data_IF_698639674791
#
_entry.id   IF_698639674791
#
_cell.length_a   1.000
_cell.length_b   1.000
_cell.length_c   1.000
_cell.angle_alpha   90.00
_cell.angle_beta   90.00
_cell.angle_gamma   90.00
#
_symmetry.space_group_name_H-M   'P 1'
#
loop_
_entity.id
_entity.type
_entity.pdbx_description
1 polymer ?
#
# COMPACT_ATOMS: atom_id res chain seq x y z
N UNK A 1 -3.23 -1.73 25.06
CA UNK A 1 -2.36 -2.38 23.92
C UNK A 1 -1.96 -0.55 24.31
N UNK A 2 -0.65 -0.48 23.86
CA UNK A 2 0.10 0.41 24.11
C UNK A 2 -0.04 1.71 22.63
N UNK A 3 0.41 2.84 22.95
CA UNK A 3 0.91 3.40 21.68
C UNK A 3 1.87 3.05 20.54
N UNK A 4 2.12 3.00 19.38
CA UNK A 4 2.59 2.94 18.55
C UNK A 4 3.36 4.19 17.79
N UNK A 5 4.73 4.10 17.33
CA UNK A 5 4.94 4.94 16.21
C UNK A 5 5.22 4.76 15.26
N UNK A 6 4.78 5.14 13.76
CA UNK A 6 5.19 5.15 12.63
C UNK A 6 5.81 5.96 12.02
N UNK A 7 6.52 5.52 10.54
CA UNK A 7 7.51 7.01 9.99
C UNK A 7 6.95 6.97 8.85
N UNK A 8 5.97 8.22 8.35
CA UNK A 8 6.07 8.49 6.69
C UNK A 8 6.80 8.67 5.85
N UNK A 9 6.44 8.51 4.55
CA UNK A 9 7.30 8.81 3.47
C UNK A 9 8.66 10.32 3.58
N UNK A 10 7.81 11.51 4.14
CA UNK A 10 8.71 12.50 4.66
C UNK A 10 9.39 12.72 5.92
N UNK A 11 9.12 11.45 6.28
CA UNK A 11 9.96 11.02 7.97
C UNK A 11 9.48 11.55 8.70
N UNK A 12 8.29 12.24 8.36
CA UNK A 12 7.25 12.82 9.89
C UNK A 12 7.15 11.56 10.40
N UNK A 13 7.01 11.63 11.98
CA UNK A 13 6.60 10.05 12.56
C UNK A 13 4.83 10.61 13.27
N UNK A 14 4.30 9.63 13.54
CA UNK A 14 3.10 9.60 13.70
C UNK A 14 3.01 8.40 14.99
N UNK A 15 2.41 9.13 16.27
CA UNK A 15 2.21 8.21 17.75
C UNK A 15 0.61 7.76 17.42
N UNK A 16 0.22 6.74 17.52
CA UNK A 16 -1.44 6.44 17.40
C UNK A 16 -1.81 5.54 18.45
N UNK A 17 -3.31 5.94 19.21
CA UNK A 17 -3.32 4.74 19.84
C UNK A 17 -3.79 3.39 19.15
N UNK A 18 -3.64 2.89 19.23
CA UNK A 18 -3.80 1.11 18.20
C UNK A 18 -5.16 0.81 18.63
N UNK A 19 -5.63 -0.81 18.16
CA UNK A 19 -6.61 -1.47 18.15
C UNK A 19 -6.99 -1.75 19.69
N UNK A 20 -8.39 -2.00 19.77
CA UNK A 20 -8.25 -2.87 21.14
C UNK A 20 -8.91 -4.11 20.93
N UNK A 21 -8.22 -5.22 21.35
CA UNK A 21 -8.81 -6.66 21.38
C UNK A 21 -9.64 -7.04 21.88
N UNK A 22 -10.52 -7.39 21.54
CA UNK A 22 -11.63 -8.52 22.00
C UNK A 22 -12.10 -10.06 21.53
N UNK A 23 -12.00 -11.28 22.05
CA UNK A 23 -12.43 -11.97 21.56
C UNK A 23 -13.59 -12.35 20.80
N UNK A 24 -13.55 -12.84 19.80
CA UNK A 24 -15.05 -13.11 19.08
C UNK A 24 -16.30 -13.62 19.38
N UNK A 25 -17.00 -13.05 19.52
CA UNK A 25 -18.53 -13.66 20.62
C UNK A 25 -18.91 -15.04 20.31
N UNK A 26 -19.07 -15.76 20.91
CA UNK A 26 -20.24 -17.20 20.85
C UNK A 26 -21.10 -16.87 19.96
N UNK A 27 -21.80 -15.99 19.63
CA UNK A 27 -23.07 -15.70 19.09
C UNK A 27 -22.50 -15.75 17.53
N UNK A 28 -21.43 -15.02 17.20
CA UNK A 28 -21.02 -14.40 15.73
C UNK A 28 -21.07 -15.43 14.86
N UNK A 29 -21.69 -15.63 13.96
CA UNK A 29 -21.25 -16.38 12.82
C UNK A 29 -19.50 -16.65 12.05
N UNK A 30 -19.39 -18.04 11.93
CA UNK A 30 -18.49 -17.87 11.51
C UNK A 30 -18.40 -18.20 9.67
N UNK A 31 -17.58 -17.90 8.91
CA UNK A 31 -16.92 -17.88 7.82
C UNK A 31 -16.93 -19.37 7.46
N UNK A 32 -16.98 -20.60 6.37
CA UNK A 32 -16.91 -21.82 6.46
C UNK A 32 -16.49 -22.20 4.56
N UNK A 33 -15.75 -21.77 4.33
CA UNK A 33 -15.36 -22.07 3.45
C UNK A 33 -15.80 -23.62 2.62
N UNK A 34 -16.31 -24.34 3.54
CA UNK A 34 -16.93 -25.34 2.76
C UNK A 34 -18.47 -25.32 1.93
N UNK A 35 -18.74 -24.63 2.62
CA UNK A 35 -20.06 -23.79 1.76
C UNK A 35 -20.28 -22.98 0.67
N UNK A 36 -18.65 -23.00 -0.01
CA UNK A 36 -18.81 -22.35 -1.14
C UNK A 36 -18.01 -23.37 -2.82
N UNK A 37 -18.96 -23.16 -3.48
CA UNK A 37 -18.35 -23.76 -4.55
C UNK A 37 -17.89 -23.36 -5.42
N UNK A 38 -16.60 -22.86 -5.66
CA UNK A 38 -15.69 -22.61 -6.56
C UNK A 38 -15.25 -23.74 -7.19
N UNK A 39 -14.44 -23.47 -8.59
CA UNK A 39 -14.27 -24.49 -9.33
C UNK A 39 -12.85 -24.71 -8.88
N UNK A 40 -12.07 -23.75 -8.80
CA UNK A 40 -10.83 -23.25 -7.78
C UNK A 40 -10.31 -22.43 -7.44
N UNK A 41 -9.46 -22.29 -6.15
CA UNK A 41 -9.07 -20.85 -5.85
C UNK A 41 -8.22 -19.94 -7.04
N UNK A 42 -8.14 -19.27 -7.70
CA UNK A 42 -7.25 -18.60 -8.38
C UNK A 42 -5.78 -17.83 -8.00
N UNK A 43 -4.65 -18.04 -8.79
CA UNK A 43 -3.10 -17.87 -7.96
C UNK A 43 -3.40 -16.65 -7.35
N UNK A 44 -4.12 -15.67 -7.68
CA UNK A 44 -3.90 -14.12 -7.34
C UNK A 44 -5.13 -13.73 -7.37
N UNK A 45 -5.32 -13.10 -6.24
CA UNK A 45 -6.75 -11.95 -6.27
C UNK A 45 -6.42 -10.71 -5.82
N UNK A 46 -7.08 -9.54 -6.54
CA UNK A 46 -6.78 -8.39 -6.36
C UNK A 46 -8.13 -7.66 -6.64
N UNK A 47 -8.50 -6.99 -5.20
CA UNK A 47 -9.48 -6.33 -4.99
C UNK A 47 -9.46 -4.70 -5.26
N UNK A 48 -8.11 -4.38 -5.49
CA UNK A 48 -8.11 -3.06 -5.30
C UNK A 48 -8.64 -1.81 -7.08
N UNK A 49 -9.22 -2.50 -7.36
CA UNK A 49 -10.32 -2.10 -8.95
C UNK A 49 -11.24 -1.37 -8.26
N UNK A 50 -11.41 -2.10 -6.99
CA UNK A 50 -13.05 -1.90 -6.16
C UNK A 50 -13.07 -0.98 -5.06
N UNK A 51 -11.57 -0.62 -4.79
CA UNK A 51 -11.39 -0.31 -3.55
C UNK A 51 -11.45 1.57 -3.97
N UNK A 52 -11.64 2.57 -2.88
CA UNK A 52 -11.70 3.76 -2.36
C UNK A 52 -10.35 4.48 -2.42
N UNK A 53 -9.66 5.92 -2.53
CA UNK A 53 -8.72 5.68 -2.08
C UNK A 53 -8.28 6.29 -0.94
N UNK A 54 -7.36 5.69 -0.83
CA UNK A 54 -6.33 5.17 0.90
C UNK A 54 -6.88 6.73 1.95
N UNK A 55 -7.19 6.09 3.21
CA UNK A 55 -7.75 6.86 3.75
C UNK A 55 -6.36 7.20 4.75
N UNK A 56 -6.30 8.49 5.29
CA UNK A 56 -5.33 8.94 6.40
C UNK A 56 -6.14 9.23 7.61
N UNK A 57 -5.65 8.28 9.01
CA UNK A 57 -6.47 8.51 9.73
C UNK A 57 -5.77 9.20 10.57
N UNK A 58 -4.95 10.22 10.31
CA UNK A 58 -3.92 11.08 11.36
C UNK A 58 -3.51 10.44 12.13
N UNK A 59 -3.20 11.51 13.29
CA UNK A 59 -3.22 11.16 14.83
C UNK A 59 -4.04 10.80 15.59
N UNK A 60 -5.30 9.77 14.96
CA UNK A 60 -6.59 9.68 15.78
C UNK A 60 -6.01 7.71 16.30
N UNK A 61 -6.56 7.16 17.10
CA UNK A 61 -6.67 5.79 17.29
C UNK A 61 -7.94 5.13 16.82
N UNK A 62 -8.42 5.70 14.94
CA UNK A 62 -9.57 5.35 14.50
C UNK A 62 -9.41 3.90 13.27
N UNK A 63 -7.88 3.19 13.98
CA UNK A 63 -7.49 1.97 12.75
C UNK A 63 -8.86 1.42 12.43
N UNK A 64 -10.05 0.65 13.44
CA UNK A 64 -10.45 -0.16 12.76
C UNK A 64 -11.48 0.03 12.43
N UNK A 65 -12.16 1.25 12.48
CA UNK A 65 -12.98 2.46 12.02
C UNK A 65 -12.66 2.59 10.30
N UNK A 66 -11.14 3.14 10.01
CA UNK A 66 -10.88 3.15 8.74
C UNK A 66 -10.87 2.10 8.07
N UNK A 67 -10.78 0.69 8.85
CA UNK A 67 -10.50 -0.50 7.86
C UNK A 67 -12.40 -1.05 7.73
N UNK A 68 -12.90 -1.09 8.65
CA UNK A 68 -14.76 -0.70 8.58
C UNK A 68 -15.45 -0.66 7.58
N UNK A 69 -14.70 1.17 7.19
CA UNK A 69 -14.96 2.21 6.41
C UNK A 69 -14.99 1.95 4.65
N UNK A 70 -13.66 1.16 4.82
CA UNK A 70 -13.10 0.72 3.15
C UNK A 70 -13.69 -0.65 3.15
N UNK A 71 -14.26 -1.31 4.06
CA UNK A 71 -14.48 -2.47 3.40
C UNK A 71 -15.87 -2.20 2.79
N UNK A 72 -16.95 -0.87 3.91
CA UNK A 72 -18.01 -0.85 3.56
C UNK A 72 -18.24 -0.09 2.18
N UNK A 73 -17.27 1.11 1.93
CA UNK A 73 -16.91 1.48 0.66
C UNK A 73 -16.78 0.49 -0.48
N UNK A 74 -15.98 -0.60 -0.48
CA UNK A 74 -15.79 -1.43 -1.36
C UNK A 74 -17.45 -2.16 -1.95
N UNK A 75 -17.87 -2.33 -0.77
CA UNK A 75 -19.56 -2.91 -1.21
C UNK A 75 -20.57 -1.73 -1.64
N UNK A 76 -20.67 -0.92 -1.04
CA UNK A 76 -21.18 0.79 -1.81
C UNK A 76 -20.78 0.48 -3.79
N UNK A 77 -19.04 0.33 -3.70
CA UNK A 77 -18.71 1.07 -5.15
C UNK A 77 -19.02 -0.42 -5.55
N UNK A 78 -19.29 -1.19 -5.42
CA UNK A 78 -19.38 -2.57 -6.18
C UNK A 78 -21.00 -2.73 -6.43
N UNK A 79 -21.78 -1.73 -5.58
CA UNK A 79 -23.42 -1.89 -5.99
C UNK A 79 -23.79 -0.66 -6.75
N UNK A 80 -22.87 0.65 -6.62
CA UNK A 80 -23.51 1.75 -7.24
C UNK A 80 -22.35 2.33 -8.42
N UNK A 81 -21.03 1.43 -8.36
CA UNK A 81 -20.42 1.87 -9.59
C UNK A 81 -19.80 3.04 -9.04
N UNK A 82 -19.84 4.14 -9.98
CA UNK A 82 -19.02 5.40 -9.77
C UNK A 82 -19.85 6.48 -9.01
N UNK A 83 -21.17 6.27 -8.99
CA UNK A 83 -21.95 6.68 -8.10
C UNK A 83 -22.03 6.37 -6.47
N UNK A 84 -20.52 5.40 -6.09
CA UNK A 84 -20.25 5.48 -4.76
C UNK A 84 -19.86 6.53 -3.78
N UNK A 85 -20.04 6.45 -2.64
CA UNK A 85 -19.44 7.40 -1.92
C UNK A 85 -18.61 6.76 -1.02
N UNK A 86 -17.90 8.02 -0.19
CA UNK A 86 -17.26 7.45 1.24
C UNK A 86 -18.08 7.47 2.21
N UNK A 87 -17.47 6.97 3.14
CA UNK A 87 -18.92 6.67 4.83
C UNK A 87 -17.92 7.53 5.62
N UNK A 88 -18.78 8.08 6.48
CA UNK A 88 -17.89 8.31 7.64
C UNK A 88 -17.27 7.80 8.89
N UNK A 89 -16.14 8.17 8.76
CA UNK A 89 -15.33 7.56 9.59
C UNK A 89 -15.14 7.14 11.56
N UNK A 90 -15.25 8.77 11.11
CA UNK A 90 -15.89 9.53 12.80
C UNK A 90 -17.35 8.63 13.39
N UNK A 91 -18.04 8.74 12.47
CA UNK A 91 -19.37 8.00 12.84
C UNK A 91 -19.33 6.78 13.41
N UNK A 92 -18.65 6.13 12.51
CA UNK A 92 -18.03 4.59 12.74
C UNK A 92 -17.30 4.59 14.36
N UNK A 93 -16.50 5.37 13.91
CA UNK A 93 -14.94 4.81 15.58
C UNK A 93 -16.47 5.67 16.51
N UNK A 94 -16.61 6.74 16.56
CA UNK A 94 -17.99 6.86 17.86
C UNK A 94 -19.09 6.37 18.34
N UNK A 95 -19.60 5.64 17.31
CA UNK A 95 -20.94 4.34 18.00
C UNK A 95 -20.06 3.07 18.44
N UNK A 96 -18.98 2.39 17.85
CA UNK A 96 -17.76 1.66 18.39
C UNK A 96 -17.80 1.99 19.58
N UNK A 97 -17.30 3.22 19.70
CA UNK A 97 -16.80 3.19 21.37
C UNK A 97 -17.82 3.49 22.56
N UNK A 98 -19.37 4.24 21.38
CA UNK A 98 -20.48 4.40 22.29
C UNK A 98 -21.01 2.78 22.91
N UNK A 99 -20.97 2.03 21.62
CA UNK A 99 -21.29 1.05 22.36
C UNK A 99 -20.53 0.28 23.49
N UNK A 100 -19.62 0.01 23.50
CA UNK A 100 -18.31 -0.16 24.07
C UNK A 100 -18.13 0.26 25.72
N UNK A 101 -18.23 1.44 25.51
CA UNK A 101 -18.64 2.07 27.19
C UNK A 101 -18.97 3.63 26.72
N UNK A 102 -20.38 3.61 26.59
CA UNK A 102 -21.45 4.96 26.92
C UNK A 102 -20.93 6.18 27.61
N UNK A 103 -20.12 5.80 28.87
CA UNK A 103 -19.83 6.94 29.79
C UNK A 103 -18.77 6.80 29.48
N UNK A 104 -17.46 6.66 28.82
CA UNK A 104 -16.29 7.16 28.84
C UNK A 104 -15.92 6.84 27.29
N UNK A 105 -16.44 7.81 26.35
CA UNK A 105 -16.25 8.05 24.99
C UNK A 105 -14.66 9.14 24.85
N UNK A 106 -13.34 8.17 24.28
CA UNK A 106 -12.41 8.81 24.51
C UNK A 106 -11.47 8.28 23.44
N UNK A 107 -10.26 8.96 22.75
CA UNK A 107 -9.80 8.48 21.73
C UNK A 107 -8.50 6.84 22.00
N UNK A 108 -9.18 6.16 22.40
CA UNK A 108 -8.59 5.10 23.28
C UNK A 108 -8.51 3.98 21.94
N UNK A 109 -8.91 3.89 20.87
CA UNK A 109 -9.32 2.81 20.08
C UNK A 109 -10.22 2.25 19.81
N UNK A 110 -11.19 1.09 19.44
CA UNK A 110 -12.18 0.52 19.04
C UNK A 110 -11.95 -1.39 18.51
N UNK A 111 -13.05 -1.43 19.23
CA UNK A 111 -13.18 -3.03 18.55
C UNK A 111 -13.39 -3.03 17.59
N UNK A 112 -12.72 -4.47 16.58
CA UNK A 112 -13.77 -4.40 14.92
C UNK A 112 -15.06 -4.59 15.10
N UNK A 113 -15.06 -5.74 16.30
CA UNK A 113 -17.06 -6.46 16.05
C UNK A 113 -17.58 -5.39 16.62
N UNK A 114 -17.35 -4.36 17.63
CA UNK A 114 -18.27 -3.37 17.80
C UNK A 114 -18.46 -1.59 16.74
N UNK A 115 -17.18 -1.80 15.59
CA UNK A 115 -17.46 -1.00 14.37
C UNK A 115 -18.57 -1.59 13.37
N UNK A 116 -18.81 -2.78 13.27
CA UNK A 116 -19.29 -3.96 12.71
C UNK A 116 -20.90 -3.37 13.19
N UNK A 117 -20.93 -3.82 14.67
CA UNK A 117 -22.09 -3.73 15.09
C UNK A 117 -22.69 -2.64 14.78
N UNK A 118 -21.53 -1.22 15.60
CA UNK A 118 -22.28 -0.24 14.66
C UNK A 118 -22.74 0.51 13.44
N UNK A 119 -22.39 -0.33 12.58
CA UNK A 119 -22.75 0.02 11.13
C UNK A 119 -24.23 -0.87 11.05
N UNK A 120 -24.15 -2.22 11.71
CA UNK A 120 -25.96 -3.18 11.59
C UNK A 120 -26.48 -1.94 12.07
N UNK A 121 -26.68 -1.39 13.74
CA UNK A 121 -27.31 -0.83 14.32
C UNK A 121 -28.07 0.83 13.62
N UNK A 122 -26.76 1.40 13.33
CA UNK A 122 -27.32 2.78 12.80
C UNK A 122 -27.02 3.40 11.46
N UNK A 123 -26.21 2.13 10.78
CA UNK A 123 -25.21 2.22 9.48
C UNK A 123 -24.41 3.23 9.48
N UNK A 124 -24.29 3.98 7.91
CA UNK A 124 -22.82 4.79 8.11
C UNK A 124 -23.71 6.45 7.61
N UNK A 125 -23.29 7.67 7.71
CA UNK A 125 -23.81 8.58 6.67
C UNK A 125 -22.84 8.46 5.99
N UNK A 126 -22.64 9.73 5.05
CA UNK A 126 -21.75 10.04 3.84
C UNK A 126 -20.33 10.63 4.61
N UNK A 127 -19.52 11.10 4.82
CA UNK A 127 -17.99 11.78 5.22
C UNK A 127 -18.26 12.74 4.87
N UNK A 128 -18.91 13.35 4.10
CA UNK A 128 -19.63 14.70 3.52
C UNK A 128 -20.19 15.19 4.69
N UNK A 129 -20.93 14.28 4.92
CA UNK A 129 -22.30 14.77 6.36
C UNK A 129 -21.55 14.83 7.85
N UNK A 130 -20.81 14.05 7.90
CA UNK A 130 -19.81 14.21 9.05
C UNK A 130 -18.43 14.47 8.55
N UNK A 131 -17.93 15.09 8.63
CA UNK A 131 -16.43 14.89 7.61
C UNK A 131 -15.37 14.07 8.94
N UNK A 132 -14.53 14.05 8.45
CA UNK A 132 -13.20 13.50 9.65
C UNK A 132 -12.44 14.67 9.64
N UNK A 133 -13.23 14.81 11.08
CA UNK A 133 -12.30 16.89 12.26
C UNK A 133 -11.81 15.43 13.38
N UNK A 134 -10.94 15.43 13.73
CA UNK A 134 -10.23 14.87 14.48
C UNK A 134 -10.48 16.26 16.13
N UNK A 135 -11.11 17.28 15.47
CA UNK A 135 -11.43 17.44 17.07
C UNK A 135 -12.77 17.40 16.94
N UNK A 136 -13.83 16.71 16.75
CA UNK A 136 -14.60 16.32 16.68
C UNK A 136 -15.07 14.77 17.01
N UNK A 137 -13.69 14.27 17.01
CA UNK A 137 -13.57 12.57 17.48
C UNK A 137 -14.68 11.97 18.81
N UNK A 138 -14.34 13.03 19.63
CA UNK A 138 -15.35 12.31 20.51
C UNK A 138 -16.77 13.26 20.82
N UNK A 139 -16.76 13.41 19.35
CA UNK A 139 -18.59 14.37 19.63
C UNK A 139 -19.66 13.44 19.02
N UNK A 140 -20.58 13.68 19.78
CA UNK A 140 -21.91 12.60 19.43
C UNK A 140 -22.25 13.04 18.04
N UNK A 141 -22.43 12.43 16.61
CA UNK A 141 -23.34 12.79 15.98
C UNK A 141 -24.51 13.10 15.74
N UNK A 142 -25.14 14.21 15.68
CA UNK A 142 -26.19 14.97 15.33
C UNK A 142 -27.47 14.01 14.97
N UNK A 143 -28.54 14.29 15.65
CA UNK A 143 -30.00 13.04 15.17
C UNK A 143 -30.33 13.43 13.61
N UNK A 144 -29.51 14.51 12.72
CA UNK A 144 -29.74 14.44 11.01
C UNK A 144 -28.69 13.35 10.53
N UNK A 145 -27.64 13.75 10.85
CA UNK A 145 -26.63 12.27 10.65
C UNK A 145 -26.86 11.13 11.35
N UNK A 146 -27.20 10.89 12.02
CA UNK A 146 -28.37 9.56 12.67
C UNK A 146 -29.13 9.03 11.21
N UNK A 147 -30.18 9.82 10.67
CA UNK A 147 -31.18 9.93 10.52
C UNK A 147 -30.76 9.51 8.76
N UNK A 148 -29.84 9.67 8.06
CA UNK A 148 -29.19 9.18 6.62
C UNK A 148 -28.40 8.59 7.25
N UNK A 149 -27.82 8.32 8.08
CA UNK A 149 -26.76 6.93 8.80
C UNK A 149 -28.12 5.48 8.47
N UNK A 150 -28.91 5.30 8.88
CA UNK A 150 -29.77 4.46 9.17
C UNK A 150 -30.59 3.88 8.02
N UNK A 151 -30.22 4.36 6.51
CA UNK A 151 -30.50 4.38 5.43
C UNK A 151 -29.81 3.66 4.94
N UNK A 152 -28.75 3.00 5.24
CA UNK A 152 -27.35 2.39 5.12
C UNK A 152 -26.87 1.49 6.08
N UNK A 153 -27.46 0.66 6.74
CA UNK A 153 -27.50 -0.81 7.22
C UNK A 153 -26.28 -1.65 6.62
N UNK A 154 -25.55 -1.99 7.45
CA UNK A 154 -24.91 -3.79 6.83
C UNK A 154 -25.73 -4.59 7.18
N UNK A 155 -26.61 -5.63 6.80
CA UNK A 155 -27.47 -6.47 7.50
C UNK A 155 -26.73 -8.39 7.93
N UNK A 156 -25.30 -8.57 7.38
CA UNK A 156 -24.99 -9.47 8.24
C UNK A 156 -23.48 -9.63 7.78
N UNK A 157 -22.28 -10.32 8.73
CA UNK A 157 -20.96 -10.69 9.16
C UNK A 157 -20.67 -11.70 9.46
N UNK A 158 -19.40 -12.31 8.99
CA UNK A 158 -18.91 -13.90 9.40
C UNK A 158 -17.75 -13.04 9.73
N UNK A 159 -17.45 -13.72 11.46
CA UNK A 159 -15.84 -13.95 11.27
C UNK A 159 -15.30 -14.86 10.81
N UNK A 160 -14.18 -14.65 9.99
CA UNK A 160 -12.97 -15.48 9.50
C UNK A 160 -12.35 -15.87 10.19
N UNK A 161 -12.12 -17.38 10.13
CA UNK A 161 -10.75 -18.14 11.15
C UNK A 161 -9.53 -18.04 10.52
N UNK A 162 -8.54 -18.09 11.14
CA UNK A 162 -7.31 -17.51 10.94
C UNK A 162 -6.59 -19.21 10.26
N UNK A 163 -6.85 -19.28 8.63
CA UNK A 163 -6.50 -20.23 7.94
C UNK A 163 -6.67 -19.58 6.64
N UNK A 164 -5.56 -19.88 5.88
CA UNK A 164 -4.78 -19.45 4.51
C UNK A 164 -6.08 -19.59 3.97
N UNK A 165 -6.80 -20.86 3.79
CA UNK A 165 -7.46 -21.22 2.65
C UNK A 165 -9.02 -20.46 2.53
N UNK A 166 -9.45 -20.65 3.96
CA UNK A 166 -10.89 -19.60 4.54
C UNK A 166 -10.45 -18.08 3.95
N UNK A 167 -9.47 -17.56 4.26
CA UNK A 167 -8.80 -16.30 3.20
C UNK A 167 -9.17 -15.96 2.44
N UNK A 168 -7.99 -16.39 1.64
CA UNK A 168 -8.29 -17.17 -0.03
C UNK A 168 -9.57 -17.17 -0.42
N UNK A 169 -10.29 -18.09 0.37
CA UNK A 169 -11.99 -18.19 -0.80
C UNK A 169 -12.81 -17.27 0.05
N UNK A 170 -12.59 -16.51 0.70
CA UNK A 170 -13.39 -15.25 1.37
C UNK A 170 -12.76 -14.18 0.15
N UNK A 171 -11.33 -13.98 0.05
CA UNK A 171 -11.19 -12.71 -1.03
C UNK A 171 -11.44 -13.09 -2.25
N UNK A 172 -11.58 -14.60 -3.00
CA UNK A 172 -11.96 -15.10 -4.34
C UNK A 172 -13.50 -15.04 -4.50
N UNK A 173 -13.93 -14.79 -2.96
CA UNK A 173 -15.96 -14.86 -3.22
C UNK A 173 -15.88 -12.91 -3.45
N UNK A 174 -14.83 -12.24 -3.19
CA UNK A 174 -15.00 -11.24 -3.63
C UNK A 174 -15.22 -10.50 -2.29
N UNK A 175 -14.68 -11.06 -0.94
CA UNK A 175 -15.07 -10.05 0.21
C UNK A 175 -13.42 -9.75 0.91
N UNK A 176 -13.47 -8.49 0.68
CA UNK A 176 -12.24 -7.69 1.59
C UNK A 176 -12.64 -8.40 3.14
N UNK A 177 -11.09 -8.95 4.13
CA UNK A 177 -11.57 -9.36 5.04
C UNK A 177 -10.73 -8.24 5.94
N UNK A 178 -11.79 -7.60 6.87
CA UNK A 178 -11.04 -6.60 7.98
C UNK A 178 -10.64 -7.41 9.13
N UNK A 179 -9.05 -6.83 9.62
CA UNK A 179 -8.67 -7.56 10.21
C UNK A 179 -8.17 -6.77 11.38
N UNK A 180 -7.58 -7.41 12.66
CA UNK A 180 -6.45 -6.74 13.53
C UNK A 180 -5.14 -7.97 13.38
N UNK A 181 -3.90 -7.03 13.52
CA UNK A 181 -2.47 -7.65 13.89
C UNK A 181 -1.84 -7.17 14.95
N UNK A 182 -0.72 -7.88 15.71
CA UNK A 182 0.21 -7.04 16.22
C UNK A 182 1.25 -6.68 15.72
N UNK A 183 1.61 -4.96 15.66
CA UNK A 183 2.88 -4.95 15.32
C UNK A 183 3.84 -5.10 16.06
N UNK A 184 5.02 -4.75 15.35
CA UNK A 184 6.88 -4.52 15.45
C UNK A 184 7.45 -3.68 14.75
N UNK A 185 8.11 -3.51 15.25
CA UNK A 185 9.68 -1.79 14.78
C UNK A 185 9.83 -2.45 13.27
N UNK A 186 9.54 -4.38 13.47
CA UNK A 186 10.14 -4.54 11.76
C UNK A 186 8.78 -3.96 10.54
N UNK A 187 7.71 -3.33 11.22
CA UNK A 187 6.51 -3.03 10.36
C UNK A 187 6.35 -1.76 10.43
N UNK A 188 7.09 -0.89 11.50
CA UNK A 188 6.45 0.51 11.19
C UNK A 188 7.91 1.02 10.52
N UNK A 189 9.16 0.23 10.24
CA UNK A 189 10.74 0.90 9.68
C UNK A 189 10.91 -0.11 8.73
N UNK A 190 9.72 -1.12 7.99
CA UNK A 190 10.19 -2.03 7.07
C UNK A 190 11.34 -1.24 6.26
N UNK A 191 12.45 -2.72 5.37
CA UNK A 191 13.48 -2.03 4.71
C UNK A 191 13.32 -2.15 3.09
N UNK A 192 11.85 -2.05 2.58
CA UNK A 192 11.67 -1.90 1.36
C UNK A 192 9.58 -1.01 1.75
N UNK A 193 9.47 -0.13 1.13
CA UNK A 193 8.71 0.55 1.09
C UNK A 193 6.99 -0.18 1.03
N UNK A 194 6.30 -0.50 2.16
CA UNK A 194 5.06 -1.52 1.63
C UNK A 194 5.49 -2.87 1.87
N UNK A 195 6.68 -3.50 2.17
CA UNK A 195 7.27 -4.64 1.91
C UNK A 195 6.93 -5.67 3.44
N UNK A 196 5.96 -5.92 4.45
CA UNK A 196 6.36 -6.13 5.77
C UNK A 196 7.32 -7.60 6.11
N UNK A 197 8.10 -7.15 6.39
CA UNK A 197 9.10 -8.69 6.92
C UNK A 197 8.06 -9.22 8.55
N UNK A 198 8.61 -10.58 8.53
CA UNK A 198 8.37 -10.94 9.63
C UNK A 198 9.45 -10.65 10.76
N UNK A 199 8.43 -10.81 12.00
CA UNK A 199 9.28 -10.14 13.35
C UNK A 199 10.64 -10.88 13.54
N UNK A 200 11.32 -10.26 13.49
CA UNK A 200 12.57 -11.22 14.49
C UNK A 200 12.38 -11.85 15.49
N UNK A 201 13.07 -12.88 16.04
CA UNK A 201 13.32 -13.49 16.75
C UNK A 201 13.13 -12.84 18.21
N UNK A 202 13.99 -11.72 18.34
CA UNK A 202 13.96 -10.57 19.55
C UNK A 202 12.73 -10.43 19.71
N UNK A 203 12.01 -9.21 19.06
CA UNK A 203 10.81 -8.99 18.62
C UNK A 203 9.76 -10.00 19.30
N UNK A 204 9.23 -10.87 18.58
CA UNK A 204 8.56 -12.23 19.20
C UNK A 204 9.01 -12.59 20.67
N UNK A 205 9.80 -11.90 21.12
CA UNK A 205 10.09 -12.06 22.47
C UNK A 205 9.32 -11.26 23.72
N UNK A 206 9.23 -9.93 22.78
CA UNK A 206 8.59 -8.59 23.56
C UNK A 206 7.22 -8.88 23.19
N UNK A 207 6.89 -7.65 23.90
CA UNK A 207 5.14 -7.15 23.91
C UNK A 207 4.58 -6.64 23.00
N UNK A 208 5.71 -6.56 21.49
CA UNK A 208 5.33 -6.05 20.67
C UNK A 208 5.23 -4.18 20.61
N UNK A 209 4.75 -3.66 19.60
CA UNK A 209 5.02 -2.04 19.77
C UNK A 209 3.10 -1.58 20.02
N UNK A 210 2.62 -2.59 19.44
CA UNK A 210 0.83 -2.64 19.50
C UNK A 210 -0.26 -3.60 18.54
N UNK A 211 -1.36 -2.99 18.97
CA UNK A 211 -2.05 -3.93 18.02
C UNK A 211 -2.51 -2.64 16.93
N UNK A 212 -2.94 -3.06 15.75
CA UNK A 212 -3.36 -2.38 14.29
C UNK A 212 -4.51 -3.51 13.92
N UNK A 213 -5.13 -2.14 13.17
CA UNK A 213 -6.21 -3.11 12.30
C UNK A 213 -6.43 -2.69 10.92
N UNK A 214 -6.58 -3.28 9.78
CA UNK A 214 -6.54 -2.85 8.62
C UNK A 214 -7.23 -3.89 7.15
N UNK A 215 -7.15 -3.50 6.24
CA UNK A 215 -8.37 -4.61 5.53
C UNK A 215 -7.79 -5.24 4.37
N UNK A 216 -7.65 -6.70 4.50
CA UNK A 216 -6.89 -7.60 3.38
C UNK A 216 -7.42 -7.65 2.23
N UNK A 217 -7.28 -6.91 1.00
CA UNK A 217 -7.87 -6.84 -0.20
C UNK A 217 -7.59 -7.51 -0.93
N UNK A 218 -6.44 -8.74 -1.30
CA UNK A 218 -6.28 -9.36 -2.11
C UNK A 218 -4.92 -10.55 -1.60
N UNK A 219 -4.63 -11.35 -2.68
CA UNK A 219 -3.63 -12.36 -2.33
C UNK A 219 -2.66 -12.40 -3.02
N UNK A 220 -1.63 -13.07 -3.57
CA UNK A 220 -0.46 -13.57 -4.31
C UNK A 220 0.15 -14.46 -4.21
N UNK A 221 -0.04 -15.96 -4.57
CA UNK A 221 0.69 -17.37 -4.30
C UNK A 221 1.74 -16.93 -4.73
N UNK A 222 2.18 -16.66 -6.51
CA UNK A 222 3.33 -16.57 -6.17
C UNK A 222 4.81 -16.05 -5.26
N UNK A 223 4.45 -14.56 -5.01
CA UNK A 223 4.81 -13.43 -4.07
C UNK A 223 5.04 -14.33 -2.05
N UNK A 224 3.48 -14.96 -1.75
CA UNK A 224 3.08 -16.01 -0.85
C UNK A 224 2.69 -14.89 -0.02
N UNK A 225 2.27 -13.34 -0.17
CA UNK A 225 1.64 -12.83 0.07
C UNK A 225 0.15 -12.20 0.20
N UNK A 226 -0.48 -11.44 1.81
CA UNK A 226 -1.63 -10.95 1.19
C UNK A 226 -1.51 -9.60 0.77
N UNK A 227 -2.59 -8.55 0.10
CA UNK A 227 -2.61 -7.39 -0.73
C UNK A 227 -3.27 -6.57 0.80
N UNK A 228 -2.77 -5.49 1.19
CA UNK A 228 -2.96 -4.98 2.25
C UNK A 228 -3.07 -3.58 2.26
N UNK A 229 -4.61 -2.74 2.39
CA UNK A 229 -5.03 -1.17 2.83
C UNK A 229 -5.05 -1.11 3.86
N UNK A 230 -4.02 -0.39 4.32
CA UNK A 230 -3.93 0.93 5.28
C UNK A 230 -4.43 2.32 5.36
N UNK A 231 -4.00 2.57 6.22
CA UNK A 231 -4.68 4.26 6.83
C UNK A 231 -4.38 5.17 7.53
N UNK A 232 -3.11 5.05 6.20
CA UNK A 232 -2.00 6.10 6.87
C UNK A 232 -1.68 7.05 5.98
N UNK A 233 -2.29 7.21 4.88
CA UNK A 233 -2.63 7.85 3.51
C UNK A 233 -1.44 7.34 2.55
N UNK A 234 -1.36 7.87 1.30
CA UNK A 234 -1.49 7.40 0.32
C UNK A 234 0.29 7.32 -0.10
N UNK A 235 0.84 8.41 0.97
CA UNK A 235 2.39 8.07 1.15
C UNK A 235 3.03 6.99 1.94
N UNK A 236 2.49 6.54 2.77
CA UNK A 236 3.04 5.44 3.25
C UNK A 236 2.57 4.04 2.38
N UNK A 237 3.91 3.28 2.56
CA UNK A 237 3.92 2.28 2.39
C UNK A 237 3.84 2.10 0.54
N UNK A 238 3.15 1.08 -0.47
CA UNK A 238 3.29 1.70 -1.71
C UNK A 238 1.77 2.39 -2.02
N UNK A 239 1.73 3.18 -2.26
CA UNK A 239 -0.04 4.06 -2.65
C UNK A 239 -0.45 3.86 -1.61
N UNK A 240 -0.22 3.52 0.25
CA UNK A 240 -1.33 3.69 0.99
C UNK A 240 -1.73 1.98 1.09
N UNK A 241 -0.68 0.99 0.42
CA UNK A 241 -0.79 -0.33 0.39
C UNK A 241 0.48 -0.74 1.21
N UNK A 242 0.09 -1.99 1.72
CA UNK A 242 1.35 -2.98 1.59
C UNK A 242 1.31 -4.60 1.61
N UNK A 243 1.85 -4.91 1.78
CA UNK A 243 1.96 -6.95 1.31
C UNK A 243 2.46 -7.60 2.36
N UNK A 244 1.58 -7.96 3.36
CA UNK A 244 1.72 -8.86 4.44
C UNK A 244 2.20 -10.62 4.00
N UNK A 245 3.60 -10.90 4.40
CA UNK A 245 3.42 -12.60 4.57
C UNK A 245 2.49 -13.53 4.90
N UNK A 246 2.02 -14.44 4.14
CA UNK A 246 1.14 -15.33 4.69
C UNK A 246 1.18 -15.99 6.15
N UNK A 247 2.53 -16.38 6.04
CA UNK A 247 2.79 -16.89 7.66
C UNK A 247 2.69 -15.75 8.53
N UNK A 248 2.84 -14.45 8.34
CA UNK A 248 2.57 -13.56 9.28
C UNK A 248 1.37 -13.31 9.91
N UNK A 249 0.08 -13.39 8.59
CA UNK A 249 -1.35 -13.21 9.35
C UNK A 249 -1.97 -14.48 9.65
N UNK A 250 -0.89 -15.77 9.37
CA UNK A 250 -1.98 -17.03 9.59
C UNK A 250 -0.97 -17.54 10.83
N UNK A 251 -0.12 -16.81 11.83
CA UNK A 251 0.12 -16.84 12.90
C UNK A 251 -0.79 -16.36 13.67
N UNK A 252 -1.43 -17.08 14.74
CA UNK A 252 -2.41 -16.61 15.55
C UNK A 252 -2.39 -16.17 16.99
N UNK A 253 -0.91 -16.03 16.81
CA UNK A 253 -0.02 -15.22 18.10
C UNK A 253 -0.26 -13.71 17.32
N UNK A 254 -0.04 -13.11 16.21
CA UNK A 254 -0.03 -11.92 15.75
C UNK A 254 -1.47 -11.71 15.20
N UNK A 255 -2.10 -12.39 14.39
CA UNK A 255 -3.52 -12.07 14.15
C UNK A 255 -4.81 -11.92 15.04
N UNK A 256 -4.60 -13.08 16.10
CA UNK A 256 -5.42 -12.88 17.47
C UNK A 256 -6.70 -13.42 16.90
N UNK A 257 -6.68 -14.38 15.80
CA UNK A 257 -7.95 -14.70 15.42
C UNK A 257 -9.35 -13.62 15.36
N UNK A 258 -8.93 -12.33 15.03
CA UNK A 258 -9.70 -10.98 15.00
C UNK A 258 -9.98 -10.61 13.31
N UNK A 259 -10.95 -11.18 12.99
CA UNK A 259 -10.63 -11.01 11.36
C UNK A 259 -12.45 -11.11 10.50
N UNK A 260 -12.97 -10.42 10.27
CA UNK A 260 -14.14 -10.37 9.34
C UNK A 260 -14.57 -9.89 8.52
N UNK A 261 -15.92 -10.50 8.08
CA UNK A 261 -16.15 -9.90 6.54
C UNK A 261 -17.63 -9.55 6.85
N UNK A 262 -18.04 -8.32 6.24
CA UNK A 262 -19.25 -7.65 5.87
C UNK A 262 -19.87 -8.14 4.94
N UNK A 263 -21.32 -8.43 4.78
CA UNK A 263 -21.72 -8.94 4.05
C UNK A 263 -23.44 -7.70 3.42
N UNK A 264 -23.79 -7.46 2.44
CA UNK A 264 -25.18 -7.39 2.11
C UNK A 264 -25.86 -8.30 1.93
N UNK A 265 -27.59 -8.53 1.87
CA UNK A 265 -27.90 -9.08 1.56
C UNK A 265 -28.13 -9.89 -0.43
N UNK A 266 -27.69 -8.79 -0.88
CA UNK A 266 -28.00 -9.22 -2.40
C UNK A 266 -26.42 -9.64 -3.02
N UNK A 267 -25.92 -10.71 -2.58
CA UNK A 267 -25.00 -11.31 -2.93
C UNK A 267 -24.58 -10.94 -4.29
N UNK A 268 -23.30 -9.99 -4.36
CA UNK A 268 -22.55 -9.64 -5.57
C UNK A 268 -21.52 -10.98 -5.92
N UNK A 269 -21.81 -11.51 -7.27
CA UNK A 269 -21.07 -12.44 -7.58
C UNK A 269 -19.66 -11.64 -7.38
N UNK A 270 -18.53 -12.62 -7.09
CA UNK A 270 -16.84 -11.97 -7.63
C UNK A 270 -16.84 -11.41 -9.01
N UNK A 271 -15.98 -10.72 -9.31
CA UNK A 271 -15.57 -10.05 -10.47
C UNK A 271 -14.61 -11.05 -11.01
N UNK A 272 -14.51 -11.77 -11.47
CA UNK A 272 -13.06 -13.05 -11.83
C UNK A 272 -12.59 -12.29 -12.67
N UNK A 273 -12.90 -11.62 -13.75
CA UNK A 273 -12.45 -10.66 -15.36
C UNK A 273 -11.62 -9.91 -15.01
N UNK A 274 -11.89 -9.09 -13.80
CA UNK A 274 -10.87 -8.01 -13.22
C UNK A 274 -9.92 -8.51 -12.09
N UNK A 275 -10.32 -9.25 -11.24
CA UNK A 275 -9.62 -9.62 -9.75
C UNK A 275 -9.24 -10.94 -9.52
N UNK A 276 -9.11 -11.55 -10.76
CA UNK A 276 -8.52 -12.77 -10.59
C UNK A 276 -7.17 -12.93 -11.51
N UNK A 277 -6.36 -13.59 -11.12
CA UNK A 277 -5.12 -14.29 -12.40
C UNK A 277 -4.43 -15.33 -12.09
N UNK A 278 -4.29 -16.43 -12.97
CA UNK A 278 -4.12 -17.82 -12.54
C UNK A 278 -2.18 -17.81 -13.23
N UNK A 279 -2.17 -16.99 -13.57
CA UNK A 279 -0.57 -17.03 -14.01
C UNK A 279 0.86 -17.05 -12.79
N UNK A 280 1.87 -17.47 -13.26
CA UNK A 280 2.99 -17.51 -11.86
C UNK A 280 3.49 -16.23 -11.93
N UNK A 281 3.07 -15.22 -12.46
CA UNK A 281 3.99 -13.41 -11.99
C UNK A 281 3.60 -13.08 -10.65
N UNK A 282 4.60 -12.06 -10.67
CA UNK A 282 4.69 -11.23 -9.00
C UNK A 282 3.07 -9.94 -9.43
N UNK A 283 3.03 -9.59 -8.52
CA UNK A 283 2.19 -8.57 -8.16
C UNK A 283 3.31 -7.72 -7.85
N UNK A 284 4.64 -7.83 -7.51
CA UNK A 284 5.07 -6.83 -7.01
C UNK A 284 5.65 -5.88 -8.21
N UNK A 285 5.57 -4.53 -8.35
CA UNK A 285 5.96 -4.03 -9.45
C UNK A 285 7.47 -4.12 -9.80
N UNK A 286 7.90 -3.85 -11.14
CA UNK A 286 9.25 -3.88 -11.39
C UNK A 286 9.17 -2.89 -12.82
N UNK A 287 10.59 -2.53 -13.32
CA UNK A 287 10.21 -1.48 -14.68
C UNK A 287 10.18 -2.21 -15.75
N UNK A 288 9.75 -3.33 -16.28
CA UNK A 288 9.29 -4.14 -16.74
C UNK A 288 7.38 -4.45 -16.97
N UNK A 289 7.00 -4.78 -15.99
CA UNK A 289 5.23 -4.15 -15.41
C UNK A 289 5.21 -2.93 -15.96
N UNK A 290 5.79 -1.77 -15.20
CA UNK A 290 5.86 -0.49 -16.35
C UNK A 290 5.74 0.50 -17.47
N UNK A 291 6.57 -0.27 -17.76
CA UNK A 291 6.43 -0.38 -19.74
C UNK A 291 5.72 -1.53 -20.41
N UNK A 292 5.08 -2.47 -19.92
CA UNK A 292 4.01 -2.52 -20.30
C UNK A 292 2.67 -2.08 -20.31
N UNK A 293 2.28 -1.49 -19.38
CA UNK A 293 1.48 -0.48 -19.14
C UNK A 293 1.17 1.01 -19.89
N UNK A 294 2.02 1.31 -20.51
CA UNK A 294 2.44 2.43 -21.17
C UNK A 294 1.39 2.69 -22.84
N UNK A 295 0.95 3.27 -22.79
CA UNK A 295 0.11 3.76 -24.08
C UNK A 295 0.83 4.72 -24.72
N UNK A 296 0.60 4.91 -26.78
CA UNK A 296 1.26 5.58 -27.46
C UNK A 296 1.84 6.87 -27.06
N UNK A 297 1.07 7.75 -25.78
CA UNK A 297 1.83 8.99 -25.68
C UNK A 297 3.05 9.17 -24.49
N UNK A 298 2.54 8.03 -23.60
CA UNK A 298 3.74 7.63 -22.47
C UNK A 298 4.65 6.65 -23.27
N UNK A 299 4.53 6.27 -23.95
CA UNK A 299 6.20 5.98 -25.27
C UNK A 299 6.34 6.99 -25.50
N UNK A 300 6.02 7.31 -26.52
CA UNK A 300 6.91 8.75 -26.91
C UNK A 300 7.58 9.51 -25.99
N UNK A 301 6.69 9.94 -24.99
CA UNK A 301 7.28 10.60 -23.90
C UNK A 301 8.87 10.47 -23.10
N UNK A 302 8.66 8.41 -23.01
CA UNK A 302 10.04 8.11 -22.69
C UNK A 302 11.12 7.96 -23.90
N UNK A 303 10.53 7.70 -24.85
CA UNK A 303 11.47 7.72 -25.69
C UNK A 303 12.25 9.53 -25.79
N UNK A 304 11.61 10.50 -25.96
CA UNK A 304 11.74 11.98 -26.08
C UNK A 304 12.94 11.93 -24.45
N UNK A 305 12.66 11.52 -23.55
CA UNK A 305 13.32 11.71 -22.09
C UNK A 305 14.25 10.82 -22.31
N UNK A 306 14.70 9.85 -22.65
CA UNK A 306 15.88 9.08 -22.84
C UNK A 306 17.20 9.34 -23.53
N UNK A 307 16.66 10.46 -24.89
CA UNK A 307 17.32 10.81 -25.36
C UNK A 307 17.86 10.36 -26.55
N UNK A 308 19.17 10.62 -26.32
CA UNK A 308 20.21 9.26 -27.63
C UNK A 308 20.65 8.18 -26.36
N UNK A 309 20.55 8.11 -25.10
CA UNK A 309 20.76 7.05 -24.61
C UNK A 309 19.74 6.33 -24.36
N UNK A 310 19.37 5.11 -24.72
CA UNK A 310 18.39 4.32 -24.72
C UNK A 310 17.71 3.70 -23.54
N UNK A 311 16.70 3.70 -22.77
CA UNK A 311 16.62 3.75 -21.43
C UNK A 311 17.41 2.11 -20.96
N UNK A 312 17.12 0.79 -21.96
CA UNK A 312 18.02 -0.23 -21.72
C UNK A 312 19.67 0.07 -21.89
N UNK A 313 20.41 0.93 -22.40
CA UNK A 313 21.64 0.92 -21.42
C UNK A 313 21.80 1.89 -20.26
N UNK A 314 20.93 2.96 -20.27
CA UNK A 314 21.14 3.64 -18.52
C UNK A 314 20.33 2.22 -17.86
N UNK A 315 19.79 1.85 -17.75
CA UNK A 315 19.78 0.56 -16.79
C UNK A 315 20.60 -0.21 -16.50
N UNK A 316 20.96 -0.70 -17.74
CA UNK A 316 22.38 -1.80 -17.78
C UNK A 316 23.42 -0.78 -16.99
N UNK A 317 23.53 0.53 -17.44
CA UNK A 317 25.22 1.68 -16.74
C UNK A 317 24.63 1.49 -15.40
N UNK A 318 23.47 1.71 -14.73
CA UNK A 318 23.41 1.27 -13.24
C UNK A 318 24.06 0.40 -12.81
N UNK A 319 23.32 -1.08 -13.12
CA UNK A 319 23.55 -2.16 -12.78
C UNK A 319 25.39 -2.43 -12.75
N UNK A 320 26.19 -2.08 -13.81
CA UNK A 320 27.57 -2.53 -13.94
C UNK A 320 28.01 -1.35 -12.94
N UNK A 321 27.36 0.22 -12.96
CA UNK A 321 28.31 0.48 -11.73
C UNK A 321 27.95 0.43 -10.65
N UNK A 322 26.60 -0.51 -10.33
CA UNK A 322 26.52 -1.07 -8.86
C UNK A 322 27.63 -2.03 -8.32
N UNK A 323 27.45 -3.17 -8.94
CA UNK A 323 28.88 -4.54 -9.04
C UNK A 323 30.15 -4.10 -9.43
N UNK A 324 30.15 -3.44 -10.32
CA UNK A 324 31.88 -2.79 -10.44
C UNK A 324 31.90 -1.40 -9.47
N UNK A 325 31.98 -1.40 -8.76
CA UNK A 325 32.61 0.13 -7.87
C UNK A 325 33.37 -0.21 -7.03
N UNK A 326 33.89 -1.78 -6.58
CA UNK A 326 34.79 -2.06 -6.23
C UNK A 326 35.96 -2.13 -6.93
N UNK A 327 35.98 -1.83 -8.59
CA UNK A 327 36.48 -1.97 -9.57
C UNK A 327 36.74 -3.96 -10.37
N UNK A 328 36.03 -4.57 -9.22
CA UNK A 328 35.79 -5.72 -10.54
C UNK A 328 34.34 -6.14 -10.25
N UNK A 329 34.06 -7.15 -11.19
CA UNK A 329 32.23 -7.74 -11.52
C UNK A 329 32.60 -8.93 -11.36
N UNK A 330 31.93 -9.97 -10.08
CA UNK A 330 31.66 -11.12 -10.44
C UNK A 330 31.35 -12.13 -11.05
N UNK A 331 31.36 -13.13 -11.70
CA UNK A 331 30.59 -14.26 -12.90
C UNK A 331 29.52 -14.25 -12.48
N UNK A 332 28.66 -14.09 -10.87
CA UNK A 332 27.86 -14.49 -10.31
C UNK A 332 26.88 -12.93 -10.67
N UNK A 333 27.39 -11.88 -10.35
CA UNK A 333 26.82 -10.37 -10.00
C UNK A 333 26.31 -10.05 -11.94
N UNK A 334 27.16 -10.41 -12.57
CA UNK A 334 27.37 -10.51 -14.28
C UNK A 334 25.94 -11.12 -14.92
N UNK A 335 25.81 -12.42 -13.88
CA UNK A 335 24.76 -13.29 -14.57
C UNK A 335 23.09 -12.55 -14.32
N UNK A 336 23.37 -12.08 -12.65
CA UNK A 336 22.31 -11.61 -12.11
C UNK A 336 22.18 -10.35 -12.89
N UNK A 337 22.76 -9.50 -13.52
CA UNK A 337 22.81 -8.08 -14.12
C UNK A 337 21.53 -8.93 -15.12
N UNK A 338 22.15 -9.70 -16.15
CA UNK A 338 21.48 -10.08 -17.01
C UNK A 338 20.40 -10.60 -16.63
N UNK A 339 19.79 -11.20 -16.01
CA UNK A 339 18.51 -11.75 -15.38
C UNK A 339 17.07 -10.66 -15.48
N UNK A 340 17.57 -9.69 -14.91
CA UNK A 340 16.86 -8.45 -14.05
C UNK A 340 16.56 -7.54 -16.03
N UNK A 341 17.76 -7.38 -16.15
CA UNK A 341 17.77 -7.22 -17.82
C UNK A 341 16.72 -7.95 -18.97
N UNK A 342 16.46 -8.69 -18.68
CA UNK A 342 15.79 -9.44 -19.83
C UNK A 342 14.27 -9.50 -19.98
N UNK A 343 13.39 -9.27 -18.43
CA UNK A 343 11.88 -8.40 -19.09
C UNK A 343 11.90 -7.53 -19.35
N UNK A 344 13.01 -6.05 -19.08
CA UNK A 344 12.85 -4.69 -19.84
C UNK A 344 13.00 -5.01 -20.99
N UNK A 345 13.91 -5.82 -21.54
CA UNK A 345 14.43 -5.65 -23.26
C UNK A 345 13.48 -6.75 -23.69
N UNK A 346 12.46 -7.79 -23.36
CA UNK A 346 11.45 -8.47 -24.25
C UNK A 346 10.70 -7.34 -24.27
N UNK A 347 9.82 -6.06 -22.87
CA UNK A 347 8.75 -5.11 -23.41
C UNK A 347 8.99 -4.33 -24.23
N UNK A 348 10.47 -3.84 -24.26
CA UNK A 348 10.71 -2.75 -25.01
C UNK A 348 11.09 -2.93 -26.79
N UNK A 349 10.88 -4.49 -27.19
CA UNK A 349 10.82 -5.07 -28.46
C UNK A 349 11.89 -5.32 -29.10
N UNK A 350 13.02 -4.91 -28.25
CA UNK A 350 14.42 -5.63 -28.81
C UNK A 350 14.85 -6.82 -28.40
N UNK A 351 15.27 -7.54 -29.31
CA UNK A 351 15.76 -9.03 -28.80
C UNK A 351 17.43 -8.55 -29.13
N UNK A 352 17.63 -7.87 -28.32
CA UNK A 352 19.19 -8.46 -28.14
C UNK A 352 20.14 -8.91 -27.08
N UNK A 353 20.44 -10.16 -27.01
CA UNK A 353 21.17 -10.69 -25.76
C UNK A 353 21.74 -9.66 -24.44
N UNK A 354 20.94 -10.01 -23.47
CA UNK A 354 21.39 -9.32 -22.00
C UNK A 354 22.77 -8.73 -21.80
N UNK A 355 23.44 -10.24 -22.40
CA UNK A 355 25.12 -10.00 -21.99
C UNK A 355 25.98 -8.96 -23.01
N UNK A 356 25.50 -8.85 -24.61
CA UNK A 356 25.37 -8.44 -25.54
C UNK A 356 25.33 -6.70 -24.97
N UNK A 357 24.41 -6.53 -24.54
CA UNK A 357 24.29 -5.17 -23.85
C UNK A 357 24.92 -5.05 -22.88
N UNK A 358 25.21 -5.82 -21.63
CA UNK A 358 26.36 -5.23 -20.55
C UNK A 358 27.46 -5.18 -21.40
N UNK A 359 27.99 -5.93 -22.13
CA UNK A 359 29.43 -5.83 -22.85
C UNK A 359 29.26 -4.37 -23.50
N UNK A 360 28.72 -4.32 -24.13
CA UNK A 360 28.44 -3.21 -24.99
C UNK A 360 28.57 -1.70 -24.57
N UNK A 361 27.84 -1.52 -23.19
CA UNK A 361 27.73 -0.57 -21.49
C UNK A 361 29.12 -0.57 -20.91
N UNK A 362 29.41 -1.39 -21.32
CA UNK A 362 31.03 -1.82 -20.08
C UNK A 362 31.75 -0.79 -20.79
N UNK A 363 31.61 -0.22 -22.59
CA UNK A 363 32.61 1.17 -22.55
C UNK A 363 32.16 2.30 -21.91
N UNK A 364 30.74 2.72 -21.54
CA UNK A 364 30.81 3.68 -20.64
C UNK A 364 30.93 3.49 -19.24
N UNK A 365 31.11 2.42 -18.75
CA UNK A 365 31.33 2.38 -17.32
C UNK A 365 32.27 3.07 -16.93
N UNK A 366 33.08 3.97 -17.25
CA UNK A 366 33.70 5.28 -16.80
C UNK A 366 32.82 6.68 -16.91
N UNK A 367 31.92 6.71 -17.15
CA UNK A 367 31.06 7.99 -17.67
C UNK A 367 30.01 8.26 -16.65
N UNK A 368 31.00 8.70 -15.26
CA UNK A 368 30.14 9.27 -14.17
C UNK A 368 28.85 10.28 -14.44
N UNK A 369 29.14 11.06 -15.35
CA UNK A 369 28.51 12.48 -15.88
C UNK A 369 26.95 11.67 -16.32
N UNK A 370 27.14 10.60 -17.32
CA UNK A 370 25.90 9.78 -17.65
C UNK A 370 25.05 8.91 -16.91
N UNK A 371 25.91 8.61 -16.19
CA UNK A 371 25.80 8.04 -14.44
C UNK A 371 24.75 8.93 -13.72
N UNK A 372 25.68 9.85 -13.12
CA UNK A 372 24.55 10.93 -12.81
C UNK A 372 23.32 11.53 -13.27
N UNK A 373 23.58 12.00 -14.69
CA UNK A 373 22.24 11.89 -15.91
C UNK A 373 20.96 10.57 -15.59
N UNK A 374 21.50 9.92 -15.67
CA UNK A 374 20.46 8.50 -15.61
C UNK A 374 20.28 8.30 -14.33
N UNK A 375 20.58 8.46 -12.65
CA UNK A 375 20.36 8.64 -11.54
C UNK A 375 18.59 9.96 -11.91
N UNK A 376 19.11 10.93 -12.12
CA UNK A 376 18.87 11.56 -12.14
C UNK A 376 16.87 11.95 -13.04
N UNK A 377 17.33 11.45 -14.08
CA UNK A 377 16.56 11.32 -15.42
C UNK A 377 15.00 10.15 -14.82
N UNK A 378 15.81 9.37 -13.97
CA UNK A 378 15.10 7.45 -13.38
C UNK A 378 14.18 8.52 -12.92
N UNK A 379 14.78 9.31 -11.25
CA UNK A 379 14.22 10.02 -10.27
C UNK A 379 13.26 10.76 -10.65
N UNK A 380 12.80 11.50 -11.91
CA UNK A 380 12.35 12.31 -12.36
C UNK A 380 11.03 11.99 -13.10
N UNK A 381 11.55 10.31 -14.08
CA UNK A 381 10.22 9.69 -14.96
C UNK A 381 9.91 8.55 -14.18
N UNK A 382 9.92 8.10 -13.53
CA UNK A 382 9.85 6.62 -12.72
C UNK A 382 8.68 7.13 -11.65
N UNK A 383 8.01 6.68 -10.85
CA UNK A 383 7.50 6.28 -9.64
C UNK A 383 8.40 5.96 -8.99
N UNK A 384 7.95 6.12 -7.37
CA UNK A 384 8.73 5.81 -6.27
C UNK A 384 9.02 4.21 -6.12
N UNK A 385 7.76 3.50 -6.38
CA UNK A 385 7.59 2.10 -6.29
C UNK A 385 8.73 0.96 -7.18
N UNK A 386 8.27 2.07 -8.45
CA UNK A 386 9.72 1.24 -9.74
C UNK A 386 11.17 1.63 -9.00
N UNK A 387 11.34 2.98 -8.67
CA UNK A 387 12.74 3.19 -8.28
C UNK A 387 13.46 2.27 -6.99
N UNK A 388 11.96 2.34 -6.41
CA UNK A 388 12.36 0.74 -5.52
C UNK A 388 12.51 -0.45 -5.30
N UNK A 389 12.03 -0.65 -6.71
CA UNK A 389 11.98 -1.86 -7.21
C UNK A 389 13.72 -2.14 -7.80
N UNK A 390 14.06 -1.08 -8.59
CA UNK A 390 15.04 -1.23 -9.09
C UNK A 390 16.78 -0.80 -7.94
N UNK A 391 16.52 0.10 -7.17
CA UNK A 391 17.13 -0.05 -5.86
C UNK A 391 17.15 -1.66 -5.53
N UNK A 392 16.39 -2.20 -5.41
CA UNK A 392 16.26 -3.79 -4.91
C UNK A 392 17.17 -4.77 -5.49
N UNK A 393 16.58 -4.76 -6.49
CA UNK A 393 17.68 -5.17 -7.62
C UNK A 393 19.26 -5.01 -8.21
N UNK A 394 19.24 -3.64 -7.71
CA UNK A 394 20.71 -3.50 -7.58
C UNK A 394 21.28 -4.23 -6.43
N UNK A 395 20.32 -3.72 -5.26
CA UNK A 395 21.23 -4.18 -4.08
C UNK A 395 21.13 -6.36 -4.10
N UNK A 396 20.27 -6.58 -4.56
CA UNK A 396 20.40 -8.35 -4.75
C UNK A 396 21.55 -8.70 -6.09
N UNK A 397 22.10 -7.93 -6.94
CA UNK A 397 22.85 -8.27 -7.82
C UNK A 397 24.06 -7.98 -7.18
N UNK A 398 24.66 -6.81 -6.12
CA UNK A 398 25.95 -6.63 -5.42
C UNK A 398 26.36 -7.15 -4.44
N UNK A 399 24.84 -8.34 -3.66
CA UNK A 399 24.92 -9.62 -2.81
C UNK A 399 25.48 -10.67 -3.15
N UNK A 400 25.18 -11.01 -5.36
CA UNK A 400 24.80 -12.28 -5.62
C UNK A 400 26.02 -12.93 -5.69
N UNK A 401 27.07 -12.76 -4.92
CA UNK A 401 28.33 -13.46 -5.25
C UNK A 401 28.37 -14.17 -3.53
N UNK A 402 28.24 -13.45 -2.61
CA UNK A 402 27.76 -13.67 -1.08
C UNK A 402 28.67 -12.55 -0.96
N UNK A 403 29.12 -11.53 -1.21
CA UNK A 403 30.17 -10.69 -0.75
C UNK A 403 29.96 -9.26 -1.23
N UNK A 404 29.07 -8.43 0.06
CA UNK A 404 28.89 -7.36 -0.78
C UNK A 404 30.28 -6.33 -0.23
N UNK A 405 30.76 -5.88 -1.04
CA UNK A 405 31.52 -4.54 -0.85
C UNK A 405 31.43 -3.46 -0.49
N UNK A 406 32.13 -2.48 0.59
CA UNK A 406 31.52 -1.65 0.80
C UNK A 406 31.43 -0.29 0.03
N UNK A 407 32.68 -0.60 -1.59
CA UNK A 407 32.28 0.21 -2.63
C UNK A 407 31.14 0.19 -3.26
N UNK A 408 30.61 -1.33 -3.03
CA UNK A 408 29.05 -1.82 -4.14
C UNK A 408 28.14 -1.19 -3.01
N UNK A 409 28.01 -1.21 -1.87
CA UNK A 409 27.03 -0.55 -0.83
C UNK A 409 27.11 1.17 -1.02
N UNK A 410 28.38 1.32 -0.88
CA UNK A 410 27.88 3.10 -1.04
C UNK A 410 27.29 3.27 -2.40
N UNK A 411 27.47 2.77 -3.31
CA UNK A 411 27.24 3.21 -4.67
C UNK A 411 25.39 2.78 -4.89
N UNK A 412 24.87 1.99 -4.51
CA UNK A 412 23.35 1.73 -4.19
C UNK A 412 22.60 2.77 -2.84
N UNK A 413 23.86 2.71 -1.77
CA UNK A 413 22.69 3.89 -1.10
C UNK A 413 23.35 5.04 -1.28
N UNK A 414 23.82 5.56 -2.00
CA UNK A 414 24.37 7.00 -2.91
C UNK A 414 23.00 6.79 -4.06
N UNK A 415 22.67 6.21 -4.47
CA UNK A 415 20.89 5.61 -5.85
C UNK A 415 20.31 5.86 -4.84
N UNK A 416 19.74 5.55 -3.47
CA UNK A 416 18.55 5.59 -2.50
C UNK A 416 18.28 6.61 -2.24
N UNK A 417 19.13 7.54 -1.99
CA UNK A 417 19.50 8.57 -0.97
C UNK A 417 19.41 9.84 -2.29
N UNK A 418 19.68 9.69 -3.85
CA UNK A 418 18.86 10.43 -4.69
C UNK A 418 17.94 10.67 -5.61
N UNK A 419 17.08 9.15 -5.08
CA UNK A 419 15.64 9.54 -5.40
C UNK A 419 14.83 9.44 -3.84
N UNK A 420 15.36 9.88 -3.03
CA UNK A 420 14.41 9.96 -1.91
C UNK A 420 14.07 11.81 -1.64
N UNK A 421 15.28 11.96 -2.54
CA UNK A 421 15.41 13.96 -1.96
C UNK A 421 15.25 14.66 -3.18
N UNK A 422 14.26 14.01 -4.28
CA UNK A 422 14.28 14.44 -5.88
C UNK A 422 12.71 14.85 -5.45
N UNK A 423 11.59 14.05 -4.57
CA UNK A 423 10.59 14.45 -4.07
C UNK A 423 10.15 15.54 -3.63
N UNK A 424 11.12 16.59 -2.66
CA UNK A 424 10.75 17.26 -2.03
C UNK A 424 11.28 18.37 -2.54
N UNK A 425 11.83 18.32 -3.54
CA UNK A 425 12.26 19.77 -4.56
C UNK A 425 10.96 20.37 -5.71
N UNK A 426 10.62 19.08 -6.19
CA UNK A 426 9.38 19.04 -7.06
C UNK A 426 8.05 19.73 -6.19
N UNK A 427 8.15 19.51 -5.33
CA UNK A 427 6.70 19.94 -4.09
C UNK A 427 7.15 21.36 -3.79
N UNK A 428 8.00 21.68 -3.05
CA UNK A 428 8.45 23.30 -3.34
C UNK A 428 8.49 23.83 -4.63
N UNK A 429 8.44 23.97 -5.49
CA UNK A 429 8.38 24.50 -6.64
C UNK A 429 6.97 24.70 -6.92
N UNK A 430 5.94 23.68 -6.80
CA UNK A 430 4.65 23.38 -6.81
C UNK A 430 4.49 24.78 -5.50
N UNK A 431 4.61 24.54 -4.36
CA UNK A 431 4.29 25.58 -3.04
C UNK A 431 4.71 27.11 -3.39
N UNK A 432 5.85 26.99 -4.11
CA UNK A 432 6.45 28.64 -4.87
C UNK A 432 5.22 29.09 -5.55
N UNK A 433 4.82 28.24 -7.02
CA UNK A 433 4.01 28.61 -7.51
C UNK A 433 2.58 28.67 -7.06
N UNK A 434 2.22 27.94 -6.37
CA UNK A 434 0.66 28.12 -5.93
C UNK A 434 0.51 29.54 -5.04
N UNK A 435 1.43 29.77 -4.10
CA UNK A 435 2.01 31.07 -3.57
C UNK A 435 1.97 32.50 -4.44
N UNK A 436 2.73 32.46 -5.19
CA UNK A 436 2.62 33.38 -6.24
C UNK A 436 1.19 33.78 -6.72
N UNK A 437 0.97 32.28 -7.53
CA UNK A 437 -0.92 32.33 -8.04
C UNK A 437 -1.85 33.38 -7.15
N UNK A 438 -1.70 32.91 -5.52
CA UNK A 438 -2.64 33.17 -4.76
C UNK A 438 -2.37 34.70 -4.38
N UNK A 439 -1.33 35.31 -4.54
CA UNK A 439 -0.73 36.79 -4.01
C UNK A 439 -1.20 37.31 -5.70
N UNK A 440 -1.16 37.07 -6.66
CA UNK A 440 -1.68 37.79 -7.98
C UNK A 440 -3.30 37.75 -7.88
N UNK A 441 -3.89 36.42 -7.28
CA UNK A 441 -5.12 37.02 -7.24
C UNK A 441 -5.68 37.42 -5.92
N UNK A 442 -5.30 38.04 -4.98
CA UNK A 442 -5.47 38.26 -3.72
C UNK A 442 -5.13 40.16 -4.27
N UNK A 443 -4.07 40.38 -5.18
CA UNK A 443 -4.04 41.65 -5.72
C UNK A 443 -5.06 42.45 -6.76
N UNK A 444 -5.58 41.08 -7.80
CA UNK A 444 -6.41 41.41 -8.89
C UNK A 444 -8.30 41.69 -7.79
N UNK A 445 -8.01 41.28 -6.71
CA UNK A 445 -9.64 41.25 -5.79
C UNK A 445 -9.56 42.53 -5.10
N UNK A 446 -8.41 42.57 -4.68
CA UNK A 446 -8.15 44.06 -3.80
C UNK A 446 -8.59 45.41 -4.64
N UNK A 447 -8.38 45.10 -6.23
CA UNK A 447 -8.72 46.52 -7.14
C UNK A 447 -10.22 46.37 -7.28
N UNK A 448 -10.83 45.12 -7.19
CA UNK A 448 -12.32 45.43 -7.37
C UNK A 448 -13.18 45.41 -6.63
N UNK A 449 -12.67 46.06 -4.94
CA UNK A 449 -13.43 46.41 -4.28
C UNK A 449 -13.78 47.93 -4.05
N UNK A 450 -12.60 48.74 -4.22
CA UNK A 450 -12.30 49.99 -4.30
C UNK A 450 -13.22 50.93 -5.81
N UNK A 451 -13.58 50.15 -6.78
CA UNK A 451 -14.68 50.95 -7.57
C UNK A 451 -15.91 50.51 -7.48
#
# INVERSE_FOLDING_TARGET
MGSFTFTQSDGSKRTVGGYQYAPCPDSAKHFDASRVELDHLPHKVDLRYFMTPVEDQEQTSSCAANATAGAYEYLVKRYKGDDGYDVSRLFIYYNARYIATPDGIGDDGSQIYNNIEGLKQYGAPSEASWPFDKDQINTEPSGEVYREAAEFVIEDTESVPTDLVAWKTALAMGHPIIFACRLYSSFQKPRKPGHVEMPTARELQGDGDGGHAMLCVGYSDPDQVFIVRNSWGTSWGINGYCYIPYRYLMDPALNWNDSWIIERLETIPPDEEHCWADDDETILEDVAGVLAGFDEEQWADLMDRMGETPLEVRLALLFLKAAGADGEVADEEWANMAEHLVPVLEQLGTHPNADALLHNTFESFNDDELVDETIALFGEFFATDVLASITAQLQETIGSDGEAHEEEQAFVDRVISEWQVGGDEAEAEEEEAEEEAAEEKAAYDYDQEEE
#
